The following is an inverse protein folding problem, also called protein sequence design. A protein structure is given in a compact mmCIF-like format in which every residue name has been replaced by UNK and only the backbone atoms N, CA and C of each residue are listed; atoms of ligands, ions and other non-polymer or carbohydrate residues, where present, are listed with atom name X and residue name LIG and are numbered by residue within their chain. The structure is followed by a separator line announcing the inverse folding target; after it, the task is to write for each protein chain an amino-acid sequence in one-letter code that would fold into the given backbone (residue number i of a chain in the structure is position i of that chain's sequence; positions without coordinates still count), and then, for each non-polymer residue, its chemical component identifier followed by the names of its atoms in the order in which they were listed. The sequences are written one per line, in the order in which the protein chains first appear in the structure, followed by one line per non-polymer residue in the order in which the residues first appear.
data_IF_915742692648
#
_entry.id   IF_915742692648
#
_cell.length_a   1.000
_cell.length_b   1.000
_cell.length_c   1.000
_cell.angle_alpha   90.00
_cell.angle_beta   90.00
_cell.angle_gamma   90.00
#
_symmetry.space_group_name_H-M   'P 1'
#
loop_
_entity.id
_entity.type
_entity.pdbx_description
1 polymer ?
#
# COMPACT_ATOMS: atom_id res chain seq x y z
N UNK A 1 5.86 13.10 -17.69
CA UNK A 1 4.99 14.31 -18.70
C UNK A 1 4.50 13.77 -20.63
N UNK A 2 5.90 13.20 -20.99
CA UNK A 2 6.33 12.98 -22.25
C UNK A 2 5.16 11.84 -22.82
N UNK A 3 5.51 10.81 -22.09
CA UNK A 3 4.24 9.36 -22.30
C UNK A 3 2.88 10.15 -21.99
N UNK A 4 2.12 10.80 -20.70
CA UNK A 4 1.45 11.64 -20.56
C UNK A 4 0.45 12.46 -22.16
N UNK A 5 1.27 13.03 -22.27
CA UNK A 5 1.10 13.61 -23.86
C UNK A 5 0.93 12.93 -24.95
N UNK A 6 1.94 11.75 -25.12
CA UNK A 6 1.63 11.10 -26.09
C UNK A 6 0.32 9.82 -26.01
N UNK A 7 -0.24 9.61 -24.84
CA UNK A 7 -1.64 9.59 -24.29
C UNK A 7 -2.71 10.12 -24.51
N UNK A 8 -2.36 11.86 -24.27
CA UNK A 8 -3.54 12.21 -24.12
C UNK A 8 -3.93 12.56 -23.06
N UNK A 9 -3.34 12.41 -22.10
CA UNK A 9 -3.74 12.66 -20.73
C UNK A 9 -3.26 13.55 -19.71
N UNK A 10 -2.19 14.35 -20.18
CA UNK A 10 -1.43 15.18 -19.85
C UNK A 10 -2.16 16.46 -19.15
N UNK A 11 -3.22 16.80 -18.97
CA UNK A 11 -4.17 17.73 -18.64
C UNK A 11 -4.81 17.62 -17.46
N UNK A 12 -4.90 15.99 -18.09
CA UNK A 12 -5.49 15.42 -16.25
C UNK A 12 -4.42 14.95 -15.38
N UNK A 13 -2.98 15.01 -15.72
CA UNK A 13 -1.62 14.83 -14.60
C UNK A 13 -1.39 16.12 -13.82
N UNK A 14 -1.65 16.38 -12.31
CA UNK A 14 -0.82 17.05 -11.07
C UNK A 14 0.37 16.19 -11.06
N UNK A 15 1.69 16.99 -11.19
CA UNK A 15 2.57 16.68 -10.65
C UNK A 15 2.78 18.21 -9.26
N UNK A 16 2.38 17.93 -8.05
CA UNK A 16 2.75 19.17 -7.29
C UNK A 16 4.42 19.00 -6.62
N UNK A 17 5.27 17.95 -7.20
CA UNK A 17 6.26 17.82 -6.35
C UNK A 17 6.03 17.36 -4.88
N UNK A 18 7.23 17.30 -4.06
CA UNK A 18 7.27 16.83 -2.60
C UNK A 18 6.15 17.52 -1.64
N UNK A 19 4.98 16.44 -1.21
CA UNK A 19 4.38 16.58 -0.10
C UNK A 19 3.94 15.62 0.59
N UNK A 20 3.62 16.24 1.91
CA UNK A 20 3.30 15.55 3.17
C UNK A 20 2.21 14.34 3.03
N UNK A 21 1.86 13.36 2.86
CA UNK A 21 1.58 11.93 2.56
C UNK A 21 -0.01 12.22 3.66
N UNK A 22 -0.04 12.85 4.55
CA UNK A 22 -1.04 13.22 5.97
C UNK A 22 -1.62 13.97 5.45
N UNK A 23 -1.11 15.25 4.91
CA UNK A 23 -1.91 16.01 4.31
C UNK A 23 -2.26 16.11 2.96
N UNK A 24 -2.05 15.02 1.94
CA UNK A 24 -2.51 14.86 0.87
C UNK A 24 -3.29 13.97 0.83
N UNK A 25 -3.12 12.34 1.19
CA UNK A 25 -3.54 11.32 0.83
C UNK A 25 -5.11 11.19 1.17
N UNK A 26 -5.85 12.02 2.59
CA UNK A 26 -7.19 12.01 2.96
C UNK A 26 -8.12 12.59 1.73
N UNK A 27 -7.43 12.73 0.38
CA UNK A 27 -8.22 13.89 -0.17
C UNK A 27 -8.62 12.83 -1.43
N UNK A 28 -7.71 11.36 -1.54
CA UNK A 28 -7.14 10.70 -2.91
C UNK A 28 -8.31 9.88 -2.41
N UNK A 29 -8.64 9.18 -3.91
CA UNK A 29 -9.83 8.50 -4.11
C UNK A 29 -9.00 6.82 -3.76
N UNK A 30 -7.98 7.14 -3.74
CA UNK A 30 -6.96 5.71 -4.05
C UNK A 30 -5.52 6.26 -4.03
N UNK A 31 -4.55 5.33 -3.86
CA UNK A 31 -3.31 5.34 -3.31
C UNK A 31 -2.64 4.27 -4.34
N UNK A 32 -1.95 4.84 -4.92
CA UNK A 32 -1.57 3.38 -6.55
C UNK A 32 0.06 3.25 -6.19
N UNK A 33 0.32 2.33 -5.78
CA UNK A 33 1.69 1.94 -5.56
C UNK A 33 2.50 0.90 -6.37
N UNK A 34 2.78 1.31 -8.18
CA UNK A 34 3.03 0.56 -8.86
C UNK A 34 4.55 0.00 -9.16
N UNK A 35 4.90 -0.26 -7.98
CA UNK A 35 6.51 -0.42 -8.18
C UNK A 35 6.64 -1.86 -8.60
N UNK A 36 8.05 -1.85 -9.12
CA UNK A 36 8.05 -2.77 -10.02
C UNK A 36 9.13 -3.42 -9.42
N UNK A 37 10.36 -3.47 -8.49
CA UNK A 37 11.20 -3.68 -7.69
C UNK A 37 11.32 -3.19 -6.70
N UNK A 38 12.84 -3.37 -5.52
CA UNK A 38 12.94 -2.36 -4.74
C UNK A 38 12.58 -2.14 -3.61
N UNK A 39 11.47 -2.76 -3.52
CA UNK A 39 10.33 -2.34 -2.16
C UNK A 39 10.79 -3.30 -1.10
N UNK A 40 11.26 -2.69 -0.13
CA UNK A 40 11.43 -3.44 1.37
C UNK A 40 9.29 -3.69 2.06
N UNK A 41 9.76 -2.91 3.29
CA UNK A 41 7.97 -3.05 3.74
C UNK A 41 7.88 -1.87 3.16
N UNK A 42 6.64 -1.61 2.21
CA UNK A 42 6.36 -0.53 1.95
C UNK A 42 5.81 0.70 3.03
N UNK A 43 6.64 1.75 3.25
CA UNK A 43 5.88 2.77 4.13
C UNK A 43 4.79 3.44 3.60
N UNK A 44 4.24 3.53 1.62
CA UNK A 44 3.27 4.19 1.04
C UNK A 44 2.06 3.51 1.35
N UNK A 45 2.07 1.97 1.56
CA UNK A 45 0.86 1.30 1.63
C UNK A 45 0.60 1.39 3.16
N UNK A 46 1.45 1.53 4.07
CA UNK A 46 0.79 1.66 5.28
C UNK A 46 0.56 3.49 5.86
N UNK A 47 0.50 4.45 4.68
CA UNK A 47 0.60 5.75 4.97
C UNK A 47 -0.78 5.82 4.21
N UNK A 48 -1.03 5.40 3.58
CA UNK A 48 -2.42 4.45 2.71
C UNK A 48 -3.51 4.44 3.75
N UNK A 49 -3.05 3.31 3.99
CA UNK A 49 -3.72 2.42 5.56
C UNK A 49 -4.68 3.53 6.69
N UNK A 50 -3.34 4.34 6.85
CA UNK A 50 -3.24 5.35 8.31
C UNK A 50 -4.05 6.32 8.12
N UNK A 51 -4.43 7.10 6.57
CA UNK A 51 -4.81 8.06 5.86
C UNK A 51 -6.55 7.45 6.21
N UNK A 52 -6.95 5.93 5.88
CA UNK A 52 -8.10 5.87 5.44
C UNK A 52 -8.25 5.77 3.82
N UNK A 53 -6.94 5.63 3.40
CA UNK A 53 -7.46 5.63 1.88
C UNK A 53 -7.25 4.13 0.85
N UNK A 54 -7.79 3.70 0.09
CA UNK A 54 -7.90 2.44 -0.36
C UNK A 54 -6.31 2.21 -0.79
N UNK A 55 -5.95 0.99 -1.03
CA UNK A 55 -4.64 0.99 -1.21
C UNK A 55 -4.30 -0.21 -2.58
N UNK A 56 -3.51 0.09 -3.58
CA UNK A 56 -3.74 -0.73 -5.09
C UNK A 56 -2.14 -0.81 -5.22
N UNK A 57 -1.42 -1.91 -5.28
CA UNK A 57 -0.42 -2.25 -5.50
C UNK A 57 0.29 -3.04 -6.13
N UNK A 58 1.47 -3.14 -7.26
CA UNK A 58 2.23 -4.38 -7.93
C UNK A 58 2.16 -5.27 -6.67
N UNK A 59 2.03 -6.94 -7.23
CA UNK A 59 2.63 -8.00 -6.27
C UNK A 59 3.90 -8.03 -6.27
N UNK A 60 4.23 -7.49 -5.50
CA UNK A 60 5.65 -7.67 -5.14
C UNK A 60 5.32 -9.01 -3.96
N UNK A 61 6.09 -9.52 -3.62
CA UNK A 61 6.59 -10.01 -2.50
C UNK A 61 6.72 -10.01 -1.51
N UNK A 62 7.32 -8.69 -0.82
CA UNK A 62 6.99 -7.82 -0.01
C UNK A 62 5.91 -7.22 -0.03
N UNK A 63 5.26 -6.71 -0.54
CA UNK A 63 3.92 -6.40 -0.81
C UNK A 63 2.76 -6.85 -0.12
N UNK A 64 2.72 -8.32 -0.81
CA UNK A 64 1.75 -9.40 -0.29
C UNK A 64 2.28 -9.68 0.90
N UNK A 65 2.77 -9.55 1.56
CA UNK A 65 3.56 -9.46 2.94
C UNK A 65 2.34 -8.78 3.63
N UNK A 66 1.94 -7.64 3.09
CA UNK A 66 1.28 -6.43 3.47
C UNK A 66 -0.23 -6.59 3.35
N UNK A 67 -0.05 -6.81 1.76
CA UNK A 67 -2.07 -6.42 1.47
C UNK A 67 -2.61 -8.08 1.18
N UNK A 68 -3.37 -8.02 1.36
CA UNK A 68 -4.33 -9.65 1.39
C UNK A 68 -5.67 -9.36 0.20
N UNK A 69 -4.82 -9.52 -0.94
CA UNK A 69 -6.15 -8.87 -2.09
C UNK A 69 -7.39 -9.12 -2.14
N UNK A 70 -8.07 -8.51 -2.26
CA UNK A 70 -9.52 -7.68 -2.43
C UNK A 70 -9.86 -7.76 -0.81
N UNK A 71 -8.98 -7.82 0.53
CA UNK A 71 -9.47 -7.88 1.76
C UNK A 71 -8.90 -6.71 2.08
N UNK A 72 -7.51 -6.25 2.15
CA UNK A 72 -7.42 -4.95 2.53
C UNK A 72 -6.21 -4.04 1.77
N UNK A 73 -6.66 -4.67 0.72
CA UNK A 73 -6.65 -3.61 -0.88
C UNK A 73 -6.17 -4.36 -2.28
N UNK A 74 -5.90 -3.87 -3.06
CA UNK A 74 -5.97 -4.39 -4.32
C UNK A 74 -4.86 -4.63 -4.76
N UNK A 75 -4.50 -6.41 -5.48
CA UNK A 75 -3.13 -6.63 -6.20
C UNK A 75 -3.22 -6.29 -7.75
N UNK A 76 -2.16 -5.34 -8.24
CA UNK A 76 -2.06 -5.76 -9.33
C UNK A 76 -0.49 -6.89 -10.12
N UNK A 77 -0.72 -7.23 -11.70
CA UNK A 77 0.37 -8.07 -11.44
C UNK A 77 1.08 -6.87 -11.72
N UNK A 78 2.58 -7.27 -11.73
CA UNK A 78 4.01 -6.57 -11.20
C UNK A 78 4.17 -6.07 -13.26
N UNK A 79 4.47 -5.15 -13.60
CA UNK A 79 5.20 -4.44 -14.42
C UNK A 79 3.81 -4.88 -15.63
N UNK A 80 2.52 -4.96 -15.50
CA UNK A 80 1.07 -5.24 -16.19
C UNK A 80 0.55 -3.71 -16.05
N UNK A 81 0.47 -2.65 -17.00
CA UNK A 81 -0.27 -1.94 -16.59
C UNK A 81 -1.99 -2.18 -16.81
N UNK A 82 -2.35 -2.98 -18.08
CA UNK A 82 -3.75 -3.27 -17.94
C UNK A 82 -4.27 -4.17 -16.66
N UNK A 83 -3.60 -4.47 -16.09
CA UNK A 83 -3.70 -5.41 -14.85
C UNK A 83 -3.73 -3.98 -13.83
N UNK A 84 -2.91 -3.24 -13.54
CA UNK A 84 -3.19 -1.92 -12.97
C UNK A 84 -4.26 -1.10 -13.39
N UNK A 85 -4.47 -1.07 -14.29
CA UNK A 85 -5.82 -0.26 -14.83
C UNK A 85 -7.04 -0.62 -14.45
N UNK A 86 -7.15 -2.19 -14.56
CA UNK A 86 -8.13 -2.92 -14.40
C UNK A 86 -8.69 -3.28 -12.65
N UNK A 87 -7.51 -3.09 -11.70
CA UNK A 87 -7.49 -2.53 -10.35
C UNK A 87 -8.09 -1.71 -9.74
N UNK A 88 -7.45 -0.17 -10.94
CA UNK A 88 -7.85 0.93 -10.25
C UNK A 88 -9.48 0.97 -10.95
N UNK A 89 -9.74 1.08 -12.04
CA UNK A 89 -11.06 0.87 -12.44
C UNK A 89 -11.80 0.19 -11.02
N UNK A 90 -12.08 -1.03 -10.64
CA UNK A 90 -12.69 -1.56 -10.04
C UNK A 90 -13.00 -0.60 -8.74
N UNK A 91 -11.64 -0.43 -7.95
CA UNK A 91 -11.39 -0.08 -7.01
C UNK A 91 -12.50 1.82 -7.11
N UNK A 92 -12.54 2.58 -7.90
CA UNK A 92 -13.10 3.40 -8.15
C UNK A 92 -14.72 3.59 -8.64
N UNK A 93 -14.98 2.34 -9.59
CA UNK A 93 -16.64 2.01 -9.49
C UNK A 93 -17.05 1.57 -8.85
N UNK A 94 -16.51 0.73 -7.95
CA UNK A 94 -17.33 -0.44 -6.77
C UNK A 94 -17.12 0.78 -5.07
N UNK A 95 -18.01 1.61 -4.94
CA UNK A 95 -17.98 2.16 -3.64
C UNK A 95 -17.89 1.23 -2.68
N UNK A 96 -18.57 0.39 -2.66
CA UNK A 96 -18.61 -0.82 -1.20
C UNK A 96 -17.53 -1.29 -1.27
N UNK A 97 -16.76 -1.97 -2.32
CA UNK A 97 -15.47 -1.91 -2.54
C UNK A 97 -14.43 -1.12 -1.66
N UNK A 98 -14.45 -0.15 -2.25
CA UNK A 98 -13.35 1.01 -1.84
C UNK A 98 -13.64 1.27 -0.36
N UNK A 99 -15.04 1.33 0.12
CA UNK A 99 -15.09 1.96 1.73
C UNK A 99 -14.56 0.31 2.26
N UNK A 100 -14.72 -1.13 2.17
CA UNK A 100 -14.50 -1.69 2.56
C UNK A 100 -12.81 -1.80 2.97
N UNK A 101 -12.17 -1.64 1.86
CA UNK A 101 -11.05 -1.83 1.41
C UNK A 101 -10.02 -0.96 2.14
N UNK A 102 -10.48 0.05 2.26
CA UNK A 102 -9.91 1.26 3.43
C UNK A 102 -10.62 1.15 4.45
N UNK A 103 -11.80 0.11 5.38
CA UNK A 103 -11.77 0.16 6.67
C UNK A 103 -10.63 -0.47 7.15
N UNK A 104 -10.22 -2.10 6.20
CA UNK A 104 -9.56 -3.29 6.24
C UNK A 104 -8.48 -2.81 6.65
N UNK A 105 -7.99 -1.77 5.39
CA UNK A 105 -6.88 -1.22 5.37
C UNK A 105 -6.36 -0.08 6.65
N UNK A 106 -7.20 0.41 7.45
CA UNK A 106 -7.15 0.92 8.83
C UNK A 106 -7.03 0.26 9.62
N UNK A 107 -7.63 -1.00 9.78
CA UNK A 107 -7.49 -2.22 10.76
C UNK A 107 -6.03 -2.79 10.84
N UNK A 108 -5.64 -3.22 9.57
CA UNK A 108 -4.28 -4.07 9.11
C UNK A 108 -3.32 -3.22 9.90
N UNK A 109 -2.98 -1.71 9.08
CA UNK A 109 -2.23 -1.09 9.94
C UNK A 109 -1.87 -0.67 11.39
N UNK A 110 -2.75 -1.37 12.31
CA UNK A 110 -2.11 -1.59 13.80
C UNK A 110 -1.39 -2.72 14.10
N UNK A 111 -1.13 -3.83 13.24
CA UNK A 111 -0.15 -4.75 13.23
C UNK A 111 1.37 -4.23 13.24
N UNK A 112 1.35 -2.47 12.45
CA UNK A 112 2.68 -2.62 12.13
C UNK A 112 3.05 -1.25 12.86
N UNK A 113 2.83 -1.40 13.66
CA UNK A 113 2.95 -0.01 14.84
C UNK A 113 4.60 0.01 15.36
N UNK A 114 5.34 0.71 15.79
CA UNK A 114 6.60 0.62 16.57
C UNK A 114 6.36 0.06 17.67
N UNK A 115 5.10 -0.18 18.50
CA UNK A 115 4.79 -0.95 19.61
C UNK A 115 5.18 -2.32 19.76
N UNK A 116 5.06 -2.51 18.76
CA UNK A 116 4.31 -4.54 18.19
C UNK A 116 5.45 -4.64 17.45
N UNK A 117 6.36 -3.99 17.03
CA UNK A 117 7.73 -4.10 16.32
C UNK A 117 8.32 -4.47 17.72
N UNK A 118 8.72 -3.85 18.54
CA UNK A 118 9.74 -3.46 19.76
C UNK A 118 9.36 -4.84 20.49
N UNK A 119 7.85 -5.59 21.01
CA UNK A 119 7.60 -6.75 21.15
C UNK A 119 8.02 -8.24 20.39
N UNK A 120 7.90 -7.74 19.30
CA UNK A 120 8.07 -9.28 18.37
C UNK A 120 10.01 -8.74 18.64
N UNK A 121 10.78 -8.02 18.75
CA UNK A 121 12.03 -7.80 18.69
C UNK A 121 12.61 -8.64 19.92
N UNK A 122 11.71 -8.48 20.87
CA UNK A 122 11.84 -8.64 22.20
C UNK A 122 11.46 -9.91 22.58
N UNK A 123 10.65 -10.46 21.56
CA UNK A 123 10.56 -11.91 21.85
C UNK A 123 11.44 -13.13 20.88
N UNK A 124 11.56 -12.06 20.16
CA UNK A 124 12.97 -12.57 19.61
C UNK A 124 14.14 -12.86 20.39
N UNK A 125 14.46 -12.03 20.71
CA UNK A 125 15.53 -12.13 22.08
C UNK A 125 15.37 -12.86 22.95
N UNK A 126 14.46 -13.21 23.51
CA UNK A 126 14.21 -13.94 24.47
C UNK A 126 14.50 -15.53 24.01
N UNK A 127 13.75 -16.07 23.16
CA UNK A 127 13.89 -17.29 22.24
C UNK A 127 15.36 -17.57 22.08
N UNK A 128 16.14 -16.53 21.73
CA UNK A 128 17.72 -17.18 21.22
C UNK A 128 18.96 -17.09 22.28
N UNK A 129 18.45 -16.48 23.36
CA UNK A 129 18.83 -16.06 24.41
C UNK A 129 18.62 -17.19 25.78
N UNK A 130 17.48 -17.59 25.31
CA UNK A 130 16.97 -18.68 26.34
C UNK A 130 17.57 -20.05 25.85
N UNK A 131 17.81 -20.66 24.69
CA UNK A 131 18.26 -21.30 23.87
C UNK A 131 20.01 -21.66 24.31
N UNK A 132 20.15 -20.59 25.15
CA UNK A 132 22.40 -20.81 25.14
C UNK A 132 22.46 -21.10 26.44
N UNK A 133 21.23 -21.99 27.17
CA UNK A 133 22.15 -23.03 28.24
C UNK A 133 21.58 -24.21 28.25
N UNK A 134 22.03 -25.43 27.21
CA UNK A 134 22.37 -26.54 27.46
C UNK A 134 23.66 -26.96 26.66
#
# INVERSE_FOLDING_TARGET
KEEARNLGVDALLALPGRRDSVDMLPDCDALVVPSVDGEGSSGAIKEGWVTGVPVICSALASNQELVRGDENGLLAAVGDPVSLADAMARCLTDEGLRVRLAEEGSRSVLEFTDTRMAEQYMDLYRRLMGKGTE
#
